data_IF_341375360314
#
_entry.id   IF_341375360314
#
_cell.length_a   1.000
_cell.length_b   1.000
_cell.length_c   1.000
_cell.angle_alpha   90.00
_cell.angle_beta   90.00
_cell.angle_gamma   90.00
#
_symmetry.space_group_name_H-M   'P 1'
#
loop_
_entity.id
_entity.type
_entity.pdbx_description
1 polymer ?
#
# COMPACT_ATOMS: atom_id res chain seq x y z
N UNK A 1 -14.24 6.74 6.51
CA UNK A 1 -13.82 5.71 7.37
C UNK A 1 -12.69 5.11 5.90
N UNK A 2 -11.34 4.50 6.23
CA UNK A 2 -11.05 3.57 5.94
C UNK A 2 -11.37 1.92 5.36
N UNK A 3 -10.68 1.27 4.75
CA UNK A 3 -11.13 -0.10 4.41
C UNK A 3 -10.57 -0.84 5.36
N UNK A 4 -9.48 -0.58 6.37
CA UNK A 4 -9.23 -1.31 7.72
C UNK A 4 -10.68 -0.87 8.78
N UNK A 5 -10.76 0.15 8.51
CA UNK A 5 -11.75 0.64 10.10
C UNK A 5 -13.24 0.20 9.43
N UNK A 6 -13.55 -0.29 8.45
CA UNK A 6 -14.57 -0.79 8.03
C UNK A 6 -14.47 -2.07 8.44
N UNK A 7 -13.15 -3.15 7.75
CA UNK A 7 -12.89 -4.75 8.06
C UNK A 7 -13.05 -4.92 9.35
N UNK A 8 -12.58 -3.87 10.56
CA UNK A 8 -12.13 -3.83 11.75
C UNK A 8 -13.92 -4.03 12.69
N UNK A 9 -14.77 -3.04 12.19
CA UNK A 9 -15.75 -2.94 12.98
C UNK A 9 -16.97 -4.18 12.50
N UNK A 10 -16.75 -4.76 11.08
CA UNK A 10 -17.24 -6.19 10.68
C UNK A 10 -16.59 -7.07 11.91
N UNK A 11 -15.81 -7.18 11.98
CA UNK A 11 -15.46 -8.55 12.82
C UNK A 11 -15.49 -7.84 14.42
N UNK A 12 -15.69 -6.76 14.86
CA UNK A 12 -16.57 -6.80 16.23
C UNK A 12 -17.56 -6.91 16.51
N UNK A 13 -18.69 -6.91 15.43
CA UNK A 13 -19.92 -7.07 15.21
C UNK A 13 -19.82 -8.89 15.14
N UNK A 14 -18.83 -10.00 14.74
CA UNK A 14 -19.03 -11.31 14.40
C UNK A 14 -19.12 -11.55 12.93
N UNK A 15 -19.31 -10.55 12.39
CA UNK A 15 -19.90 -10.89 10.77
C UNK A 15 -18.57 -11.06 9.66
N UNK A 16 -18.55 -11.50 8.91
CA UNK A 16 -17.57 -11.72 8.01
C UNK A 16 -17.25 -10.80 7.12
N UNK A 17 -16.55 -10.44 6.62
CA UNK A 17 -15.86 -9.65 5.86
C UNK A 17 -15.96 -9.82 4.16
N UNK A 18 -16.89 -9.08 3.73
CA UNK A 18 -16.85 -9.02 2.08
C UNK A 18 -16.06 -9.18 1.33
N UNK A 19 -15.72 -9.66 0.14
CA UNK A 19 -14.35 -9.96 -0.29
C UNK A 19 -13.82 -9.02 -1.35
N UNK A 20 -15.31 -8.10 -1.60
CA UNK A 20 -14.99 -6.73 -2.32
C UNK A 20 -14.68 -5.90 -1.42
N UNK A 21 -14.71 -5.85 -0.14
CA UNK A 21 -14.41 -4.79 1.05
C UNK A 21 -12.46 -4.88 1.07
N UNK A 22 -12.09 -6.36 1.06
CA UNK A 22 -10.83 -7.12 1.35
C UNK A 22 -10.19 -6.60 -0.28
N UNK A 23 -10.62 -6.45 -1.29
CA UNK A 23 -9.77 -6.47 -2.84
C UNK A 23 -9.98 -5.28 -2.50
N UNK A 24 -11.09 -4.06 -2.27
CA UNK A 24 -10.32 -2.76 -2.18
C UNK A 24 -9.24 -2.23 -0.90
N UNK A 25 -9.32 -3.07 0.06
CA UNK A 25 -8.19 -3.00 0.82
C UNK A 25 -7.08 -3.22 0.69
N UNK A 26 -6.91 -4.39 -0.08
CA UNK A 26 -5.54 -4.43 -0.81
C UNK A 26 -4.78 -3.52 -2.09
N UNK A 27 -6.03 -2.91 -3.01
CA UNK A 27 -5.49 -2.32 -3.89
C UNK A 27 -5.29 -0.94 -2.97
N UNK A 28 -6.23 -0.53 -2.21
CA UNK A 28 -5.89 1.03 -1.68
C UNK A 28 -4.15 0.70 -0.88
N UNK A 29 -3.95 -0.29 -0.23
CA UNK A 29 -2.84 -0.66 0.62
C UNK A 29 -1.63 -0.56 -0.27
N UNK A 30 -1.69 -1.18 -1.16
CA UNK A 30 -0.08 -1.27 -2.46
C UNK A 30 -0.50 0.32 -2.80
N UNK A 31 -1.78 1.34 -2.88
CA UNK A 31 -1.48 2.70 -3.58
C UNK A 31 -0.98 3.18 -2.39
N UNK A 32 -1.03 3.19 -0.71
CA UNK A 32 -0.60 3.82 -0.01
C UNK A 32 0.66 3.58 0.04
N UNK A 33 1.43 2.56 -0.16
CA UNK A 33 2.90 2.52 -0.30
C UNK A 33 3.42 3.17 -1.50
N UNK A 34 3.46 2.90 -2.50
CA UNK A 34 3.54 4.21 -3.79
C UNK A 34 3.61 5.82 -3.40
N UNK A 35 1.85 6.08 -2.97
CA UNK A 35 2.05 6.90 -2.19
C UNK A 35 3.14 7.87 -1.35
N UNK A 36 2.84 6.87 -0.48
CA UNK A 36 3.98 7.23 1.05
C UNK A 36 5.53 7.47 -0.27
N UNK A 37 6.16 6.76 -0.75
CA UNK A 37 7.03 6.89 -1.76
C UNK A 37 7.22 8.13 -2.08
N UNK A 38 6.16 8.18 -3.53
CA UNK A 38 6.57 9.31 -4.16
C UNK A 38 6.43 10.65 -3.43
N UNK A 39 5.51 10.54 -1.95
CA UNK A 39 5.97 12.02 -0.53
C UNK A 39 7.29 12.19 -0.76
N UNK A 40 7.68 10.92 -0.16
CA UNK A 40 9.42 11.12 0.34
C UNK A 40 9.99 11.58 -0.57
N UNK A 41 10.31 10.94 -1.83
CA UNK A 41 10.81 11.53 -3.03
C UNK A 41 10.63 12.65 -3.42
N UNK A 42 9.48 13.46 -3.17
CA UNK A 42 9.04 14.86 -3.54
C UNK A 42 9.95 15.87 -2.23
N UNK A 43 9.98 15.11 -1.61
CA UNK A 43 10.48 15.81 -0.06
C UNK A 43 11.76 15.32 0.23
N UNK A 44 12.55 14.33 -0.71
CA UNK A 44 13.95 14.40 -0.39
C UNK A 44 14.76 15.53 -1.75
N UNK A 45 13.98 15.67 -2.99
CA UNK A 45 14.17 16.19 -3.84
C UNK A 45 14.50 17.64 -3.88
N UNK A 46 13.63 18.13 -3.18
CA UNK A 46 13.25 19.67 -2.89
C UNK A 46 14.31 19.90 -1.67
N UNK A 47 14.62 18.93 -1.15
CA UNK A 47 15.69 19.43 0.32
C UNK A 47 17.19 19.43 -0.19
N UNK A 48 17.21 19.23 -1.47
CA UNK A 48 18.87 19.50 -2.60
C UNK A 48 20.29 18.44 -1.46
N UNK A 49 20.91 19.34 -1.56
CA UNK A 49 22.30 18.76 -1.22
C UNK A 49 22.56 18.36 0.19
N UNK A 50 21.31 19.55 0.83
CA UNK A 50 21.85 19.31 2.63
C UNK A 50 21.14 17.65 2.95
N UNK A 51 19.83 17.66 2.04
CA UNK A 51 19.48 15.93 2.69
C UNK A 51 20.78 14.53 2.18
N UNK A 52 21.75 15.21 1.58
CA UNK A 52 22.28 13.82 1.40
C UNK A 52 23.53 13.96 2.98
N UNK A 53 23.63 14.98 3.55
CA UNK A 53 24.38 14.52 4.84
C UNK A 53 23.90 13.03 5.51
N UNK A 54 24.55 12.33 6.17
CA UNK A 54 24.09 11.12 6.79
C UNK A 54 23.79 11.67 7.96
N UNK A 55 23.91 12.20 8.88
CA UNK A 55 23.25 13.29 9.89
C UNK A 55 22.17 13.46 9.65
N UNK A 56 21.37 13.81 8.75
CA UNK A 56 20.07 14.17 8.02
C UNK A 56 19.28 12.74 8.29
N UNK A 57 18.05 12.57 9.12
CA UNK A 57 16.97 11.89 8.91
C UNK A 57 16.45 11.49 7.25
N UNK A 58 16.61 12.65 7.03
CA UNK A 58 15.36 12.51 5.49
C UNK A 58 15.96 11.63 4.42
N UNK A 59 17.59 11.05 4.20
CA UNK A 59 17.95 10.40 3.41
C UNK A 59 18.00 8.37 4.11
N UNK A 60 17.80 8.37 5.28
CA UNK A 60 17.05 7.32 5.90
C UNK A 60 15.96 7.07 5.65
N UNK A 61 15.17 8.12 5.42
CA UNK A 61 13.30 7.58 5.34
C UNK A 61 13.53 7.32 3.80
N UNK A 62 14.23 8.26 3.17
CA UNK A 62 13.90 7.75 1.42
C UNK A 62 14.24 6.61 1.41
N UNK A 63 15.70 5.72 1.55
CA UNK A 63 16.47 4.69 1.74
C UNK A 63 15.27 3.65 2.08
N UNK A 64 14.98 3.69 3.54
CA UNK A 64 14.36 2.97 4.24
C UNK A 64 12.67 2.43 3.07
N UNK A 65 12.17 3.72 2.84
CA UNK A 65 10.70 3.33 2.29
C UNK A 65 11.17 2.62 1.00
N UNK A 66 12.20 2.70 0.39
CA UNK A 66 12.55 2.27 -0.72
C UNK A 66 13.22 0.35 -0.80
N UNK A 67 13.51 0.58 0.61
CA UNK A 67 13.64 -1.14 0.88
C UNK A 67 12.70 -1.98 1.36
N UNK A 68 11.22 -1.20 1.93
CA UNK A 68 10.16 -1.57 1.88
C UNK A 68 9.40 -1.95 0.89
N UNK A 69 9.48 -0.94 -0.36
CA UNK A 69 8.69 -1.41 -1.22
C UNK A 69 9.08 -2.60 -1.84
N UNK A 70 10.28 -3.22 -2.00
CA UNK A 70 10.62 -4.59 -2.53
C UNK A 70 10.00 -6.02 -1.87
N UNK A 71 9.15 -5.57 -0.97
CA UNK A 71 8.34 -7.01 -0.10
C UNK A 71 7.61 -7.24 -0.89
N UNK A 72 6.96 -8.21 -0.94
CA UNK A 72 6.11 -9.08 -1.96
C UNK A 72 4.82 -8.58 -2.17
N UNK A 73 4.25 -8.15 -0.90
CA UNK A 73 3.07 -7.34 -0.60
C UNK A 73 3.00 -5.87 -1.13
N UNK A 74 4.02 -5.48 -0.98
CA UNK A 74 3.90 -4.12 -2.21
C UNK A 74 4.00 -4.08 -3.43
N UNK A 75 3.68 -5.48 -4.11
CA UNK A 75 3.89 -5.26 -5.45
C UNK A 75 2.60 -4.76 -5.86
N UNK A 76 2.21 -3.43 -6.77
CA UNK A 76 0.82 -2.76 -6.79
C UNK A 76 0.22 -3.88 -7.78
N UNK A 77 1.01 -4.32 -9.31
CA UNK A 77 0.21 -4.86 -10.61
C UNK A 77 -0.61 -6.21 -9.73
N UNK A 78 0.02 -7.07 -8.87
CA UNK A 78 -0.48 -8.05 -8.26
C UNK A 78 -1.83 -7.21 -7.76
N UNK A 79 -1.64 -6.76 -7.03
CA UNK A 79 -3.29 -6.23 -6.21
C UNK A 79 -4.15 -5.95 -7.17
N UNK A 80 -3.27 -4.69 -8.23
CA UNK A 80 -4.64 -4.29 -9.24
C UNK A 80 -5.14 -5.61 -10.36
N UNK A 81 -4.48 -6.42 -10.49
CA UNK A 81 -4.97 -7.17 -11.47
C UNK A 81 -6.26 -7.98 -10.82
N UNK A 82 -5.79 -8.39 -9.41
CA UNK A 82 -6.87 -9.40 -8.48
C UNK A 82 -8.06 -8.57 -8.66
N UNK A 83 -7.70 -7.28 -7.76
CA UNK A 83 -9.15 -6.20 -7.88
C UNK A 83 -9.77 -6.21 -9.04
N UNK A 84 -9.19 -5.94 -10.24
CA UNK A 84 -9.72 -5.93 -11.44
C UNK A 84 -10.93 -7.26 -11.96
N UNK A 85 -10.13 -8.43 -11.82
CA UNK A 85 -10.62 -9.82 -11.47
C UNK A 85 -12.00 -9.60 -10.44
N UNK A 86 -11.63 -9.31 -9.24
CA UNK A 86 -12.98 -9.10 -8.33
C UNK A 86 -14.36 -8.46 -9.48
N UNK A 87 -13.68 -6.87 -10.07
CA UNK A 87 -14.96 -6.02 -10.70
C UNK A 87 -15.95 -7.16 -11.44
N UNK A 88 -14.61 -7.84 -12.43
CA UNK A 88 -15.24 -7.95 -13.62
C UNK A 88 -15.88 -9.59 -13.40
N UNK A 89 -16.07 -10.25 -11.84
CA UNK A 89 -16.34 -11.34 -11.71
C UNK A 89 -15.49 -12.52 -12.06
N UNK A 90 -14.33 -12.54 -12.57
CA UNK A 90 -13.22 -13.27 -12.55
C UNK A 90 -12.65 -14.38 -12.05
N UNK A 91 -11.81 -15.58 -11.80
CA UNK A 91 -11.46 -16.36 -10.90
C UNK A 91 -10.09 -14.85 -10.30
N UNK A 92 -10.08 -14.49 -9.08
CA UNK A 92 -8.97 -13.70 -8.60
C UNK A 92 -7.82 -14.12 -8.98
N UNK A 93 -7.51 -15.07 -9.15
CA UNK A 93 -6.30 -15.75 -9.75
C UNK A 93 -4.76 -15.95 -8.29
N UNK A 94 -5.10 -14.85 -7.29
CA UNK A 94 -4.17 -14.82 -6.26
C UNK A 94 -4.58 -14.67 -4.99
N UNK A 95 -4.20 -15.63 -4.10
CA UNK A 95 -4.91 -15.74 -2.81
C UNK A 95 -3.84 -14.36 -1.72
N UNK A 96 -3.50 -13.14 -2.08
CA UNK A 96 -2.81 -12.84 -1.09
C UNK A 96 -4.29 -11.54 -1.22
N UNK A 97 -4.81 -11.92 -0.85
CA UNK A 97 -6.29 -10.81 -0.81
C UNK A 97 -6.77 -10.31 0.53
#
# INVERSE_FOLDING_TARGET
RGNLAEEYALLCEGKEVPMELRARARRDQVRATGRAIASIDRLFEAAGATALNSDQALQRFWRDAHAGRVHAANDAERAYVMYGNQEFGLPLGDTMV
#
